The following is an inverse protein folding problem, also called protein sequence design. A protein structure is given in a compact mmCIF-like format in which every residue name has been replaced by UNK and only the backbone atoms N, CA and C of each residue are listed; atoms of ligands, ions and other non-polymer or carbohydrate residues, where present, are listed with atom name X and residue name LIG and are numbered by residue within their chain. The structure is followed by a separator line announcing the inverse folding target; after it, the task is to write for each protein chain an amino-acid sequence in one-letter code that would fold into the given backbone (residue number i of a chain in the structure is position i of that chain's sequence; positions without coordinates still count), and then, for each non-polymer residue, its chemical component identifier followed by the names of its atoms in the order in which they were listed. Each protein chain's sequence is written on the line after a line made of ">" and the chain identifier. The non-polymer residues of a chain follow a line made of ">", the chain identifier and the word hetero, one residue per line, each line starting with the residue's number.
data_IF_757231265578
#
_entry.id   IF_757231265578
#
_cell.length_a   1.000
_cell.length_b   1.000
_cell.length_c   1.000
_cell.angle_alpha   90.00
_cell.angle_beta   90.00
_cell.angle_gamma   90.00
#
_symmetry.space_group_name_H-M   'P 1'
#
loop_
_entity.id
_entity.type
_entity.pdbx_description
1 polymer ?
#
# COMPACT_ATOMS: atom_id res chain seq x y z
N UNK A 1 -19.77 99.94 3.65
CA UNK A 1 -19.82 99.18 5.04
C UNK A 1 -20.79 97.70 4.80
N UNK A 2 -19.48 96.84 3.91
CA UNK A 2 -20.14 95.69 3.63
C UNK A 2 -19.58 94.49 5.31
N UNK A 3 -20.56 94.03 5.52
CA UNK A 3 -19.94 92.67 7.00
C UNK A 3 -20.52 91.63 6.15
N UNK A 4 -19.51 90.88 6.15
CA UNK A 4 -18.99 89.51 5.67
C UNK A 4 -19.72 88.21 6.36
N UNK A 5 -20.34 88.13 6.08
CA UNK A 5 -21.46 86.66 6.70
C UNK A 5 -21.01 85.20 6.16
N UNK A 6 -20.17 84.25 6.87
CA UNK A 6 -19.23 83.59 7.08
C UNK A 6 -20.42 82.36 7.53
N UNK A 7 -20.63 81.56 7.04
CA UNK A 7 -21.73 80.11 7.98
C UNK A 7 -22.44 79.53 6.69
N UNK A 8 -21.48 78.27 6.58
CA UNK A 8 -22.52 76.85 6.87
C UNK A 8 -21.56 76.53 5.21
N UNK A 9 -20.67 75.45 5.72
CA UNK A 9 -20.01 74.29 5.23
C UNK A 9 -20.93 72.70 5.62
N UNK A 10 -21.36 72.28 4.54
CA UNK A 10 -22.04 70.69 4.93
C UNK A 10 -20.79 70.10 5.05
N UNK A 11 -21.31 69.31 6.39
CA UNK A 11 -20.37 67.77 6.60
C UNK A 11 -20.55 66.94 5.46
N UNK A 12 -19.80 66.40 5.01
CA UNK A 12 -20.01 65.23 4.13
C UNK A 12 -19.73 63.98 5.27
N UNK A 13 -20.41 63.08 5.01
CA UNK A 13 -20.01 61.82 5.55
C UNK A 13 -19.63 61.35 4.86
N UNK A 14 -18.17 60.65 5.01
CA UNK A 14 -17.35 59.76 4.69
C UNK A 14 -17.95 58.26 4.90
N UNK A 15 -18.82 57.67 4.62
CA UNK A 15 -19.27 56.09 5.14
C UNK A 15 -17.22 55.24 4.65
N UNK A 16 -16.81 55.08 5.96
CA UNK A 16 -15.60 54.09 5.57
C UNK A 16 -16.16 52.87 5.20
N UNK A 17 -16.31 52.44 3.75
CA UNK A 17 -16.49 50.92 3.27
C UNK A 17 -15.30 49.97 3.91
N UNK A 18 -15.53 49.29 5.19
CA UNK A 18 -14.92 47.84 5.45
C UNK A 18 -14.90 46.72 4.69
N UNK A 19 -13.84 46.50 4.22
CA UNK A 19 -14.27 44.98 3.48
C UNK A 19 -14.13 44.22 4.28
N UNK A 20 -15.05 43.53 3.94
CA UNK A 20 -15.62 42.17 4.43
C UNK A 20 -14.84 41.35 3.99
N UNK A 21 -14.03 40.59 4.46
CA UNK A 21 -12.95 39.65 3.83
C UNK A 21 -13.73 38.33 4.43
N UNK A 22 -14.27 37.80 3.68
CA UNK A 22 -15.09 36.36 3.41
C UNK A 22 -13.35 35.44 3.59
N UNK A 23 -13.03 34.75 4.66
CA UNK A 23 -12.71 33.76 4.98
C UNK A 23 -13.27 32.43 4.72
N UNK A 24 -13.07 31.93 3.02
CA UNK A 24 -13.17 30.92 3.15
C UNK A 24 -12.37 30.09 3.80
N UNK A 25 -13.01 29.13 4.46
CA UNK A 25 -13.17 28.41 5.37
C UNK A 25 -12.26 27.25 4.23
N UNK A 26 -11.61 26.46 3.70
CA UNK A 26 -11.38 25.49 2.85
C UNK A 26 -11.93 24.25 4.43
N UNK A 27 -12.46 23.07 3.62
CA UNK A 27 -13.33 21.95 4.58
C UNK A 27 -11.78 21.58 5.01
N UNK A 28 -11.73 21.43 6.23
CA UNK A 28 -10.65 21.01 6.95
C UNK A 28 -11.18 19.14 6.89
N UNK A 29 -10.87 18.94 5.91
CA UNK A 29 -11.15 17.22 5.51
C UNK A 29 -10.16 16.55 5.43
N UNK A 30 -9.82 15.39 5.65
CA UNK A 30 -8.40 14.33 5.32
C UNK A 30 -7.24 14.75 5.83
N UNK A 31 -7.02 15.34 7.02
CA UNK A 31 -6.11 14.93 8.04
C UNK A 31 -6.71 13.72 8.97
N UNK A 32 -6.86 12.16 8.59
CA UNK A 32 -6.87 11.18 8.78
C UNK A 32 -5.20 11.30 9.57
N UNK A 33 -5.27 11.37 10.69
CA UNK A 33 -3.57 11.16 11.19
C UNK A 33 -3.05 9.61 10.88
N UNK A 34 -2.25 9.11 9.98
CA UNK A 34 -1.78 8.12 9.98
C UNK A 34 -1.41 7.06 10.79
N UNK A 35 -2.16 5.95 11.34
CA UNK A 35 -2.24 4.79 12.17
C UNK A 35 -0.71 5.04 12.67
N UNK A 36 -0.32 5.25 14.39
CA UNK A 36 0.99 5.09 14.15
C UNK A 36 1.98 4.21 14.46
N UNK A 37 1.54 2.98 14.30
CA UNK A 37 2.16 1.62 13.83
C UNK A 37 2.88 1.59 12.48
N UNK A 38 2.11 3.14 11.48
CA UNK A 38 2.52 2.69 10.27
C UNK A 38 4.28 3.00 9.88
N UNK A 39 4.80 4.18 10.97
CA UNK A 39 6.21 4.43 11.22
C UNK A 39 6.52 3.83 12.42
N UNK A 40 6.02 3.14 13.51
CA UNK A 40 6.43 2.50 14.73
C UNK A 40 7.91 1.43 13.66
N UNK A 41 9.16 1.63 14.70
CA UNK A 41 9.96 0.49 14.08
C UNK A 41 9.49 -1.24 14.51
N UNK A 42 9.76 -1.75 13.53
CA UNK A 42 10.08 -2.97 13.91
C UNK A 42 11.16 -3.98 13.46
N UNK A 43 11.81 -4.84 14.17
CA UNK A 43 12.68 -5.47 13.50
C UNK A 43 12.66 -6.04 12.65
N UNK A 44 13.66 -6.28 11.67
CA UNK A 44 13.59 -7.63 10.48
C UNK A 44 14.16 -8.41 11.40
N UNK A 45 12.97 -9.33 10.59
CA UNK A 45 12.90 -11.20 10.85
C UNK A 45 12.09 -12.29 9.71
N UNK A 46 13.20 -12.66 9.54
CA UNK A 46 12.75 -14.35 8.99
C UNK A 46 11.47 -14.59 9.39
N UNK A 47 10.44 -14.83 8.03
CA UNK A 47 8.83 -15.28 7.80
C UNK A 47 9.24 -16.80 7.66
N UNK A 48 9.80 -17.38 6.79
CA UNK A 48 10.16 -18.62 6.53
C UNK A 48 11.03 -18.83 5.08
N UNK A 49 12.74 -19.92 5.31
CA UNK A 49 13.20 -20.12 3.90
C UNK A 49 13.70 -18.59 3.64
N UNK A 50 13.69 -18.20 2.48
CA UNK A 50 14.49 -17.13 2.00
C UNK A 50 13.18 -15.71 2.36
N UNK A 51 12.03 -15.85 2.77
CA UNK A 51 11.44 -14.74 2.74
C UNK A 51 11.64 -13.65 4.09
N UNK A 52 11.69 -12.82 4.25
CA UNK A 52 12.06 -12.37 5.27
C UNK A 52 11.34 -10.85 5.38
N UNK A 53 10.10 -10.52 6.67
CA UNK A 53 9.88 -8.92 7.11
C UNK A 53 10.69 -8.11 6.92
N UNK A 54 10.73 -6.81 6.31
CA UNK A 54 11.82 -5.60 6.66
C UNK A 54 11.15 -4.91 7.14
N UNK A 55 9.38 -4.67 7.15
CA UNK A 55 8.88 -3.10 7.41
C UNK A 55 9.27 -2.33 8.48
N UNK A 56 7.95 -2.00 9.14
CA UNK A 56 7.12 -1.68 10.20
C UNK A 56 6.44 -2.30 10.51
N UNK A 57 6.14 -1.83 11.90
CA UNK A 57 4.98 -2.80 12.98
C UNK A 57 3.71 -2.68 12.31
N UNK A 58 3.23 -1.92 11.37
CA UNK A 58 2.27 -1.62 10.58
C UNK A 58 2.16 -1.84 9.35
N UNK A 59 3.23 -1.86 8.34
CA UNK A 59 3.56 -1.96 7.19
C UNK A 59 3.94 -3.03 6.77
N UNK A 60 3.42 -4.11 6.16
CA UNK A 60 4.31 -5.39 5.21
C UNK A 60 5.39 -5.03 4.06
N UNK A 61 6.53 -4.96 4.26
CA UNK A 61 7.71 -5.02 3.35
C UNK A 61 8.51 -5.66 3.39
N UNK A 62 8.89 -7.34 2.55
CA UNK A 62 8.79 -7.93 1.92
C UNK A 62 10.28 -8.09 1.29
N UNK A 63 11.73 -8.87 1.70
CA UNK A 63 12.62 -9.42 0.72
C UNK A 63 12.57 -10.67 1.02
N UNK A 64 12.55 -11.51 -0.75
CA UNK A 64 13.23 -12.61 -1.21
C UNK A 64 14.03 -12.54 -1.34
N UNK A 65 15.28 -13.51 -0.68
CA UNK A 65 16.88 -13.09 -1.22
C UNK A 65 17.03 -14.30 -2.13
N UNK A 66 18.10 -14.13 -2.94
CA UNK A 66 18.62 -14.89 -4.14
C UNK A 66 19.98 -14.72 -4.31
N UNK A 67 20.93 -16.00 -4.61
CA UNK A 67 22.17 -15.91 -4.87
C UNK A 67 22.57 -15.06 -6.07
N UNK A 68 21.46 -14.49 -7.29
CA UNK A 68 21.39 -13.54 -8.02
C UNK A 68 20.92 -12.46 -7.67
N UNK A 69 20.70 -11.61 -6.50
CA UNK A 69 20.29 -10.65 -6.13
C UNK A 69 18.72 -10.65 -5.06
N UNK A 70 18.00 -9.85 -4.74
CA UNK A 70 16.85 -9.82 -3.98
C UNK A 70 15.75 -9.11 -4.72
N UNK A 71 14.53 -9.66 -4.11
CA UNK A 71 13.11 -9.31 -4.69
C UNK A 71 13.01 -8.39 -3.17
N UNK A 72 12.43 -7.13 -3.41
CA UNK A 72 11.83 -6.15 -2.35
C UNK A 72 10.08 -5.88 -2.94
N UNK A 73 9.16 -6.13 -2.24
CA UNK A 73 8.16 -6.39 -2.19
C UNK A 73 7.45 -4.92 -1.10
N UNK A 74 6.75 -4.39 -1.63
CA UNK A 74 6.30 -2.71 -1.12
C UNK A 74 7.72 -1.96 -0.48
N UNK A 75 7.57 -0.80 0.02
CA UNK A 75 8.31 -0.13 0.39
C UNK A 75 8.10 1.29 2.04
N UNK A 76 6.46 0.86 2.09
CA UNK A 76 6.30 1.48 3.06
C UNK A 76 5.88 3.02 2.98
N UNK A 77 6.32 4.65 4.16
CA UNK A 77 5.70 5.30 3.60
C UNK A 77 7.34 6.52 3.42
N UNK A 78 7.34 7.84 2.68
CA UNK A 78 8.45 8.23 2.16
C UNK A 78 9.85 8.65 2.99
N UNK A 79 9.72 8.42 4.08
CA UNK A 79 10.47 8.12 5.16
C UNK A 79 10.98 6.92 5.90
N UNK A 80 11.09 5.70 5.24
CA UNK A 80 10.91 4.40 5.52
C UNK A 80 11.99 3.54 5.12
N UNK A 81 12.76 4.55 4.17
CA UNK A 81 14.09 3.57 3.19
C UNK A 81 15.19 3.88 4.38
N UNK A 82 15.18 4.13 5.57
CA UNK A 82 16.83 3.77 6.75
C UNK A 82 16.36 3.13 7.36
N UNK A 83 15.51 2.59 8.03
CA UNK A 83 14.30 1.61 8.75
C UNK A 83 14.91 0.42 7.68
N UNK A 84 13.90 0.44 6.34
CA UNK A 84 13.96 -0.71 5.22
C UNK A 84 15.96 -0.90 5.35
N UNK A 85 16.57 -0.54 5.29
CA UNK A 85 17.68 -0.93 5.30
C UNK A 85 18.38 -1.46 6.32
N UNK A 86 17.88 -0.98 7.72
CA UNK A 86 18.72 -0.93 8.67
C UNK A 86 17.86 -2.84 9.30
N UNK A 87 16.71 -3.01 8.45
CA UNK A 87 16.29 -4.26 8.73
C UNK A 87 16.89 -5.20 7.75
N UNK A 88 17.02 -4.86 6.62
CA UNK A 88 17.76 -5.71 5.43
C UNK A 88 19.51 -6.08 6.14
N UNK A 89 19.81 -4.99 6.33
CA UNK A 89 21.07 -5.04 6.89
C UNK A 89 21.28 -6.28 8.60
N UNK A 90 20.18 -5.88 8.98
CA UNK A 90 20.27 -7.09 10.70
C UNK A 90 19.83 -8.65 9.98
N UNK A 91 19.08 -8.70 9.07
CA UNK A 91 19.19 -9.92 8.81
C UNK A 91 20.38 -10.46 7.37
N UNK A 92 21.59 -9.90 7.58
CA UNK A 92 22.79 -10.08 6.71
C UNK A 92 22.47 -10.09 5.40
N UNK A 93 21.96 -9.02 4.74
CA UNK A 93 21.84 -8.48 3.57
C UNK A 93 21.92 -7.09 2.99
N UNK A 94 21.69 -6.39 1.89
CA UNK A 94 22.69 -5.38 1.57
C UNK A 94 21.16 -4.71 0.87
N UNK A 95 20.79 -3.69 0.71
CA UNK A 95 19.56 -2.83 -0.19
C UNK A 95 20.45 -2.86 -1.38
N UNK A 96 21.57 -2.30 -1.76
CA UNK A 96 22.01 -2.43 -3.16
C UNK A 96 21.57 -4.06 -3.29
N UNK A 97 21.88 -5.05 -2.87
CA UNK A 97 21.79 -6.07 -4.07
C UNK A 97 20.36 -6.48 -3.88
N UNK A 98 19.22 -5.63 -4.07
CA UNK A 98 17.91 -5.80 -4.92
C UNK A 98 18.18 -5.72 -5.90
N UNK A 99 17.60 -6.23 -6.63
CA UNK A 99 17.19 -6.08 -8.75
C UNK A 99 15.80 -6.05 -8.56
N UNK A 100 15.05 -6.31 -8.23
CA UNK A 100 13.91 -6.48 -8.55
C UNK A 100 12.67 -5.42 -7.57
N UNK A 101 12.29 -4.61 -7.68
CA UNK A 101 11.00 -4.07 -6.92
C UNK A 101 9.37 -4.02 -7.62
N UNK A 102 8.66 -4.72 -6.65
CA UNK A 102 7.62 -5.25 -6.82
C UNK A 102 6.34 -4.20 -5.64
N UNK A 103 5.10 -4.31 -5.76
CA UNK A 103 4.27 -3.48 -5.00
C UNK A 103 3.14 -4.31 -5.27
N UNK A 104 2.73 -4.68 -4.21
CA UNK A 104 1.44 -4.89 -4.07
C UNK A 104 0.28 -4.07 -3.92
N UNK A 105 -0.03 -2.80 -4.06
CA UNK A 105 -0.84 -2.12 -4.42
C UNK A 105 -0.03 -0.26 -4.53
N UNK A 106 -0.42 0.42 -5.78
CA UNK A 106 -0.05 1.56 -5.93
C UNK A 106 -0.47 2.60 -5.20
N UNK A 107 -0.57 2.66 -3.61
CA UNK A 107 -0.95 3.16 -2.40
C UNK A 107 0.28 4.11 -2.08
N UNK A 108 0.36 4.94 -1.28
CA UNK A 108 1.10 5.53 -0.52
C UNK A 108 2.45 5.16 0.35
N UNK A 109 0.94 4.07 0.91
CA UNK A 109 1.62 4.02 2.58
C UNK A 109 2.07 2.80 1.87
N UNK A 110 2.71 2.05 0.76
CA UNK A 110 3.14 0.73 0.38
C UNK A 110 4.34 1.24 -0.67
N UNK A 111 4.31 2.16 -1.46
CA UNK A 111 5.24 2.70 -2.78
C UNK A 111 5.33 4.46 -2.44
N UNK A 112 5.68 4.92 -1.15
CA UNK A 112 6.47 6.20 -0.94
C UNK A 112 7.61 6.28 -0.98
N UNK A 113 8.40 5.41 -0.40
CA UNK A 113 9.68 5.05 -0.52
C UNK A 113 10.50 4.51 -2.15
N UNK A 114 9.30 3.85 -3.12
CA UNK A 114 10.05 3.28 -4.03
C UNK A 114 11.13 3.75 -5.50
N UNK A 115 10.95 5.11 -5.29
CA UNK A 115 11.92 6.18 -6.29
C UNK A 115 12.86 5.99 -5.98
N UNK A 116 13.50 6.34 -4.22
CA UNK A 116 14.68 6.05 -3.51
C UNK A 116 15.17 5.18 -3.51
N UNK A 117 14.65 3.88 -3.11
CA UNK A 117 15.34 2.59 -3.01
C UNK A 117 15.62 2.41 -4.34
N UNK A 118 14.91 2.75 -5.14
CA UNK A 118 14.94 2.19 -6.76
C UNK A 118 16.25 2.93 -7.67
N UNK A 119 16.76 4.29 -7.23
CA UNK A 119 17.39 4.95 -7.25
C UNK A 119 19.05 4.33 -6.54
N UNK A 120 18.63 4.00 -5.25
CA UNK A 120 19.70 3.35 -4.31
C UNK A 120 20.10 2.10 -4.73
N UNK A 121 18.91 1.15 -5.32
CA UNK A 121 19.45 -0.65 -5.52
C UNK A 121 19.95 -0.70 -7.05
N UNK A 122 19.57 0.52 -8.17
CA UNK A 122 19.61 0.37 -9.39
C UNK A 122 18.30 -0.71 -10.09
N UNK A 123 17.58 -0.87 -9.28
CA UNK A 123 17.05 -2.01 -9.08
C UNK A 123 15.17 -1.50 -10.38
N UNK A 124 15.46 -2.99 -10.55
CA UNK A 124 14.02 -2.49 -11.73
C UNK A 124 12.85 -2.51 -10.80
N UNK A 125 11.69 -1.82 -11.49
CA UNK A 125 10.37 -1.98 -10.98
C UNK A 125 9.40 -2.29 -11.90
N UNK A 126 8.50 -3.49 -11.55
CA UNK A 126 7.78 -4.23 -12.00
C UNK A 126 6.40 -4.15 -11.45
N UNK A 127 5.37 -3.78 -12.36
CA UNK A 127 4.37 -3.98 -11.77
C UNK A 127 3.22 -4.35 -13.02
N UNK A 128 1.82 -4.61 -12.32
CA UNK A 128 0.57 -5.00 -13.54
C UNK A 128 0.43 -3.57 -14.20
N UNK A 129 0.10 -3.80 -15.44
CA UNK A 129 -0.98 -3.10 -16.03
C UNK A 129 -1.92 -2.03 -15.54
N UNK A 130 -2.62 -2.50 -14.58
CA UNK A 130 -3.74 -1.79 -13.76
C UNK A 130 -2.77 -1.00 -12.18
N UNK A 131 -1.76 -0.75 -11.85
CA UNK A 131 -1.12 0.00 -11.48
C UNK A 131 -0.06 1.11 -12.00
N UNK A 132 0.34 0.11 -13.20
CA UNK A 132 1.87 1.01 -13.69
C UNK A 132 1.48 2.56 -13.85
N UNK A 133 0.56 3.00 -14.14
CA UNK A 133 0.30 4.45 -14.84
C UNK A 133 -0.13 5.35 -13.03
N UNK A 134 -0.48 4.43 -12.35
CA UNK A 134 -0.88 5.29 -11.18
C UNK A 134 0.64 5.24 -10.51
N UNK A 135 1.51 4.38 -10.27
CA UNK A 135 3.06 4.33 -10.15
C UNK A 135 3.84 5.41 -11.06
N UNK A 136 3.33 5.67 -11.98
CA UNK A 136 4.56 6.41 -13.19
C UNK A 136 3.76 8.38 -12.89
N UNK A 137 2.52 8.42 -12.42
CA UNK A 137 2.38 9.71 -12.03
C UNK A 137 2.18 10.24 -10.73
N UNK A 138 2.82 9.07 -9.99
CA UNK A 138 2.97 9.44 -8.44
C UNK A 138 1.55 9.51 -7.57
N UNK A 139 0.55 8.76 -7.87
CA UNK A 139 -0.67 8.25 -7.61
C UNK A 139 -1.92 9.53 -8.23
N UNK A 140 -1.24 10.35 -9.23
CA UNK A 140 -2.41 11.45 -9.98
C UNK A 140 -3.73 10.57 -10.38
N UNK A 141 -3.57 9.42 -10.79
CA UNK A 141 -4.48 9.04 -11.69
C UNK A 141 -5.13 7.96 -11.16
N UNK A 142 -4.87 7.71 -9.34
CA UNK A 142 -5.62 6.67 -9.31
C UNK A 142 -6.93 7.17 -8.64
N UNK A 143 -8.13 6.15 -9.24
CA UNK A 143 -9.67 6.17 -8.71
C UNK A 143 -10.02 6.61 -7.68
N UNK A 144 -9.28 6.24 -6.45
CA UNK A 144 -9.99 6.51 -5.21
C UNK A 144 -9.40 7.79 -4.15
N UNK A 145 -8.12 7.70 -4.33
CA UNK A 145 -7.32 8.54 -4.09
C UNK A 145 -6.77 9.94 -5.10
N UNK A 146 -6.76 9.80 -5.97
CA UNK A 146 -6.01 10.33 -7.03
C UNK A 146 -6.38 12.08 -6.91
N UNK A 147 -6.23 12.59 -8.12
CA UNK A 147 -6.06 14.38 -8.37
C UNK A 147 -5.04 14.82 -7.62
N UNK A 148 -4.09 14.16 -7.06
CA UNK A 148 -2.71 14.97 -6.34
C UNK A 148 -1.89 13.87 -6.77
N UNK A 149 -0.71 14.74 -6.50
CA UNK A 149 1.05 13.61 -6.57
C UNK A 149 0.80 13.17 -4.53
N UNK A 150 1.30 12.06 -4.54
CA UNK A 150 0.86 11.17 -2.96
C UNK A 150 2.14 10.77 -2.55
N UNK A 151 2.86 10.88 -3.85
CA UNK A 151 4.04 10.05 -3.58
C UNK A 151 5.36 10.23 -4.51
N UNK A 152 6.50 10.14 -4.96
CA UNK A 152 7.58 10.24 -5.85
C UNK A 152 7.39 9.24 -6.94
N UNK A 153 6.82 10.05 -8.58
CA UNK A 153 6.77 9.02 -9.76
C UNK A 153 7.75 8.05 -9.39
N UNK A 154 7.43 6.69 -9.78
CA UNK A 154 8.75 5.95 -10.24
C UNK A 154 7.92 5.18 -11.86
N UNK A 155 9.42 5.44 -12.63
CA UNK A 155 8.89 4.54 -14.01
C UNK A 155 9.19 2.52 -13.65
N UNK A 156 7.79 2.45 -14.45
CA UNK A 156 7.78 1.10 -14.57
C UNK A 156 8.79 0.36 -15.69
N UNK A 157 9.68 -0.50 -15.18
CA UNK A 157 10.45 -0.75 -16.75
C UNK A 157 10.16 -2.28 -16.89
N UNK A 158 8.79 -3.15 -16.40
CA UNK A 158 8.25 -3.97 -16.74
C UNK A 158 6.85 -4.43 -16.37
N UNK A 159 5.71 -4.56 -17.19
CA UNK A 159 4.45 -5.24 -16.98
C UNK A 159 4.40 -6.67 -16.71
N UNK A 160 4.32 -6.96 -15.64
CA UNK A 160 4.14 -8.32 -15.11
C UNK A 160 2.47 -8.83 -15.39
N UNK A 161 1.69 -9.85 -15.54
CA UNK A 161 1.02 -10.52 -15.10
C UNK A 161 0.79 -11.56 -14.96
N UNK A 162 -0.72 -11.58 -14.74
CA UNK A 162 -1.47 -13.02 -13.91
C UNK A 162 -1.21 -14.14 -14.29
N UNK A 163 -0.70 -15.00 -13.18
CA UNK A 163 0.02 -16.27 -13.64
C UNK A 163 1.55 -16.58 -13.86
N UNK A 164 1.90 -15.41 -14.20
CA UNK A 164 3.31 -15.15 -14.48
C UNK A 164 4.52 -15.44 -13.65
N UNK A 165 5.23 -16.33 -13.56
CA UNK A 165 6.25 -16.60 -13.11
C UNK A 165 7.82 -15.64 -13.13
N UNK A 166 7.88 -15.15 -11.83
CA UNK A 166 8.94 -14.05 -11.95
C UNK A 166 10.18 -15.05 -11.48
N UNK A 167 11.33 -14.97 -12.24
CA UNK A 167 12.42 -15.48 -11.73
C UNK A 167 13.65 -14.50 -11.49
N UNK A 168 14.52 -15.30 -10.24
CA UNK A 168 15.59 -14.43 -9.92
C UNK A 168 16.78 -15.19 -9.23
N UNK A 169 17.52 -15.92 -9.41
CA UNK A 169 18.23 -16.90 -8.97
C UNK A 169 17.50 -18.42 -9.10
N UNK A 170 17.79 -18.95 -8.07
CA UNK A 170 16.55 -19.81 -7.44
C UNK A 170 15.14 -19.86 -6.90
N UNK A 171 14.76 -18.30 -7.06
CA UNK A 171 13.23 -17.55 -6.47
C UNK A 171 12.41 -18.21 -8.03
N UNK A 172 11.32 -18.58 -7.99
CA UNK A 172 10.25 -18.79 -8.03
C UNK A 172 9.10 -17.88 -7.40
N UNK A 173 8.46 -16.82 -8.31
CA UNK A 173 7.78 -16.03 -7.84
C UNK A 173 6.53 -16.03 -8.67
N UNK A 174 5.46 -16.64 -8.51
CA UNK A 174 4.12 -16.75 -9.05
C UNK A 174 3.24 -15.20 -9.01
N UNK A 175 3.26 -14.36 -9.82
CA UNK A 175 1.99 -13.30 -9.41
C UNK A 175 0.80 -13.63 -9.51
N UNK A 176 -0.34 -12.98 -8.97
CA UNK A 176 -1.47 -13.19 -8.92
C UNK A 176 -2.54 -12.10 -8.65
N UNK A 177 -2.83 -11.73 -10.12
CA UNK A 177 -3.66 -10.28 -9.75
C UNK A 177 -5.05 -10.60 -8.67
N UNK A 178 -5.20 -9.56 -8.04
CA UNK A 178 -5.84 -9.38 -7.03
C UNK A 178 -6.53 -8.15 -7.20
N UNK A 179 -6.95 -7.79 -7.88
CA UNK A 179 -7.48 -6.14 -7.99
C UNK A 179 -9.11 -6.14 -7.34
N UNK A 180 -9.51 -4.68 -7.32
CA UNK A 180 -10.55 -3.99 -6.30
C UNK A 180 -9.82 -3.35 -5.51
N UNK A 181 -8.78 -3.64 -4.70
CA UNK A 181 -8.23 -2.37 -3.91
C UNK A 181 -7.92 -1.19 -4.16
N UNK A 182 -6.87 -1.46 -5.28
CA UNK A 182 -6.61 -0.91 -6.50
C UNK A 182 -7.07 -1.54 -8.13
N UNK A 183 -7.07 -1.50 -8.99
CA UNK A 183 -6.68 -1.76 -10.22
C UNK A 183 -5.91 -2.80 -10.51
N UNK A 184 -4.87 -3.05 -10.25
CA UNK A 184 -3.77 -3.65 -10.50
C UNK A 184 -3.29 -4.04 -8.69
N UNK A 185 -3.67 -3.95 -8.55
CA UNK A 185 -3.51 -4.87 -6.69
C UNK A 185 -3.28 -6.48 -6.89
N UNK A 186 -1.47 -6.87 -6.51
CA UNK A 186 -1.12 -8.26 -6.66
C UNK A 186 -1.30 -8.62 -5.23
N UNK A 187 -0.91 -10.29 -5.10
CA UNK A 187 -0.33 -11.31 -4.56
C UNK A 187 0.87 -11.93 -4.96
N UNK A 188 1.55 -12.42 -4.43
CA UNK A 188 2.85 -13.18 -5.15
C UNK A 188 3.13 -14.23 -4.28
N UNK A 189 2.89 -15.15 -4.77
CA UNK A 189 3.18 -16.83 -4.13
C UNK A 189 4.38 -17.79 -4.71
N UNK A 190 5.26 -18.44 -3.46
CA UNK A 190 6.44 -19.29 -3.90
C UNK A 190 5.90 -20.73 -2.76
N UNK A 191 7.07 -21.26 -3.52
CA UNK A 191 7.04 -22.47 -2.88
C UNK A 191 8.31 -22.57 -2.01
N UNK A 192 8.44 -22.76 -0.70
CA UNK A 192 9.77 -22.72 0.30
C UNK A 192 9.95 -24.45 0.45
N UNK A 193 10.88 -24.74 0.38
CA UNK A 193 11.85 -26.27 0.60
C UNK A 193 12.16 -25.34 2.17
N UNK A 194 11.76 -26.03 3.47
CA UNK A 194 12.34 -26.60 5.03
C UNK A 194 11.82 -27.17 5.37
N UNK A 195 13.26 -27.89 6.27
CA UNK A 195 13.10 -28.94 7.44
C UNK A 195 12.87 -30.14 6.90
N UNK A 196 12.97 -30.28 5.72
CA UNK A 196 12.14 -31.50 4.78
C UNK A 196 10.75 -31.65 4.31
N UNK A 197 9.80 -30.54 4.42
CA UNK A 197 8.86 -30.18 4.08
C UNK A 197 8.58 -28.78 3.46
N UNK A 198 7.85 -28.81 2.54
CA UNK A 198 6.89 -27.94 1.25
C UNK A 198 6.58 -27.68 1.83
N UNK A 199 6.61 -25.70 1.83
CA UNK A 199 5.47 -25.21 1.83
C UNK A 199 5.07 -23.95 0.98
N UNK A 200 3.62 -24.04 0.89
CA UNK A 200 2.81 -23.25 0.16
C UNK A 200 2.75 -21.56 0.73
N UNK A 201 3.77 -20.73 0.25
CA UNK A 201 3.88 -19.23 0.85
C UNK A 201 3.01 -18.30 0.11
N UNK A 202 2.34 -17.58 0.42
CA UNK A 202 1.90 -16.00 -0.02
C UNK A 202 1.93 -14.76 0.67
N UNK A 203 3.12 -13.52 0.12
CA UNK A 203 2.64 -12.25 -0.12
C UNK A 203 1.45 -11.76 -0.60
N UNK A 204 -0.27 -11.77 0.64
CA UNK A 204 -0.81 -11.50 0.09
C UNK A 204 -1.62 -10.04 0.28
N UNK A 205 -1.91 -9.62 -1.13
CA UNK A 205 -2.67 -8.05 -0.96
C UNK A 205 -4.53 -8.79 -0.97
N UNK A 206 -4.81 -8.02 0.64
CA UNK A 206 -6.11 -8.46 1.01
C UNK A 206 -6.90 -7.37 0.26
N UNK A 207 -8.00 -8.02 0.05
CA UNK A 207 -9.38 -6.82 -0.57
C UNK A 207 -10.23 -6.70 0.38
N UNK A 208 -9.22 -5.64 0.97
CA UNK A 208 -9.83 -4.73 1.58
C UNK A 208 -10.34 -3.53 0.77
N UNK A 209 -11.94 -2.94 1.69
CA UNK A 209 -12.56 -1.93 0.99
C UNK A 209 -11.90 -0.41 1.75
N UNK A 210 -11.52 0.66 0.82
CA UNK A 210 -11.03 1.84 1.88
C UNK A 210 -12.83 2.80 2.00
N UNK A 211 -12.11 3.13 2.70
CA UNK A 211 -13.70 4.20 3.19
C UNK A 211 -14.27 5.08 2.09
N UNK A 212 -15.90 5.08 1.72
CA UNK A 212 -16.07 6.09 0.55
C UNK A 212 -15.50 5.26 -0.93
N UNK A 213 -14.99 4.28 -1.20
CA UNK A 213 -15.46 3.52 -2.72
C UNK A 213 -16.31 3.33 -2.63
N UNK A 214 -16.68 3.13 -3.74
CA UNK A 214 -18.37 2.73 -4.39
C UNK A 214 -17.86 2.02 -5.24
N UNK A 215 -18.50 0.43 -5.39
CA UNK A 215 -18.60 -0.65 -5.96
C UNK A 215 -19.84 -0.66 -6.71
N UNK A 216 -20.54 -0.20 -7.10
CA UNK A 216 -22.14 -0.81 -7.79
C UNK A 216 -22.54 0.92 -8.31
N UNK A 217 -23.06 1.69 -7.58
CA UNK A 217 -23.65 2.98 -7.97
C UNK A 217 -22.42 3.60 -7.85
N UNK A 218 -22.30 4.65 -9.54
CA UNK A 218 -21.21 5.44 -9.92
C UNK A 218 -20.02 4.67 -9.16
N UNK A 219 -19.65 3.86 -9.77
CA UNK A 219 -18.43 2.91 -9.34
C UNK A 219 -17.17 3.74 -8.93
N UNK A 220 -16.02 3.65 -8.40
CA UNK A 220 -14.96 4.06 -8.24
C UNK A 220 -14.18 3.90 -9.17
N UNK A 221 -14.47 2.83 -9.96
CA UNK A 221 -13.63 2.65 -11.67
C UNK A 221 -14.61 1.40 -12.16
N UNK A 222 -14.76 1.50 -13.18
CA UNK A 222 -15.52 0.39 -13.85
C UNK A 222 -15.00 -1.25 -13.87
N UNK A 223 -15.98 -2.02 -13.29
CA UNK A 223 -15.41 -3.08 -12.85
C UNK A 223 -14.85 -3.76 -11.45
N UNK A 224 -15.08 -2.71 -10.87
CA UNK A 224 -14.92 -2.67 -9.18
C UNK A 224 -15.31 -3.70 -8.77
N UNK A 225 -16.51 -4.29 -8.63
CA UNK A 225 -17.12 -5.01 -7.52
C UNK A 225 -16.77 -6.21 -8.48
N UNK A 226 -16.97 -6.67 -9.65
CA UNK A 226 -16.56 -7.95 -10.41
C UNK A 226 -15.05 -8.46 -9.80
N UNK A 227 -14.14 -6.86 -9.66
CA UNK A 227 -12.74 -7.74 -9.33
C UNK A 227 -12.37 -7.86 -8.17
N UNK A 228 -13.45 -7.52 -7.31
CA UNK A 228 -13.22 -7.91 -5.59
C UNK A 228 -14.04 -8.80 -5.81
N UNK A 229 -14.75 -9.42 -6.79
CA UNK A 229 -15.46 -10.93 -6.33
C UNK A 229 -14.85 -12.14 -6.85
N UNK A 230 -13.64 -11.67 -7.97
CA UNK A 230 -12.76 -12.71 -8.60
C UNK A 230 -11.64 -12.47 -7.37
N UNK A 231 -11.24 -11.32 -6.85
CA UNK A 231 -9.84 -11.63 -6.04
C UNK A 231 -10.18 -12.76 -4.84
N UNK A 232 -12.00 -12.78 -3.96
CA UNK A 232 -12.04 -13.21 -2.69
C UNK A 232 -12.25 -14.80 -3.35
N UNK A 233 -12.83 -14.93 -4.55
CA UNK A 233 -13.11 -16.41 -5.51
C UNK A 233 -11.39 -17.13 -5.33
N UNK A 234 -10.43 -16.31 -5.72
CA UNK A 234 -9.06 -16.57 -6.38
C UNK A 234 -8.54 -17.32 -5.08
N UNK A 235 -8.56 -16.25 -4.01
CA UNK A 235 -7.65 -16.24 -2.52
C UNK A 235 -8.29 -17.34 -2.40
N UNK A 236 -9.64 -17.73 -1.85
CA UNK A 236 -10.55 -18.91 -1.81
C UNK A 236 -9.88 -20.11 -2.44
N UNK A 237 -9.28 -20.39 -3.56
CA UNK A 237 -8.91 -21.49 -4.45
C UNK A 237 -7.54 -21.81 -3.98
N UNK A 238 -6.85 -21.00 -2.69
CA UNK A 238 -5.28 -21.21 -2.59
C UNK A 238 -5.23 -21.79 -2.10
N UNK A 239 -4.26 -22.87 -1.55
CA UNK A 239 -3.82 -23.82 -1.10
C UNK A 239 -2.48 -23.64 -0.54
N UNK A 240 -2.27 -22.51 1.11
CA UNK A 240 -1.28 -21.79 1.33
C UNK A 240 -0.85 -22.49 3.00
N UNK A 241 -0.15 -22.86 3.08
CA UNK A 241 0.04 -22.63 4.67
C UNK A 241 0.60 -21.51 5.04
N UNK A 242 1.60 -20.89 4.83
CA UNK A 242 2.10 -19.42 5.14
C UNK A 242 1.50 -18.45 4.49
N UNK A 243 1.53 -17.66 5.04
CA UNK A 243 0.76 -16.11 4.79
C UNK A 243 1.50 -14.70 5.97
N UNK A 244 1.43 -14.11 4.71
CA UNK A 244 1.68 -12.57 5.13
C UNK A 244 1.36 -11.57 4.53
N UNK A 245 0.77 -10.17 4.66
CA UNK A 245 -0.23 -9.25 4.22
C UNK A 245 0.46 -7.92 4.34
N UNK A 246 -0.09 -6.75 3.36
CA UNK A 246 0.48 -5.22 3.33
C UNK A 246 0.33 -5.04 4.54
N UNK A 247 -0.21 -5.07 5.17
CA UNK A 247 -0.46 -4.39 6.64
C UNK A 247 -0.51 -5.63 8.05
N UNK A 248 0.44 -5.36 8.75
CA UNK A 248 0.55 -6.45 10.30
C UNK A 248 -0.48 -6.96 10.84
N UNK A 249 -1.23 -5.77 10.83
CA UNK A 249 -2.97 -6.46 11.92
C UNK A 249 -3.17 -7.59 10.94
N UNK A 250 -3.48 -7.18 9.46
CA UNK A 250 -4.16 -8.41 8.51
C UNK A 250 -3.62 -9.63 8.78
N UNK A 251 -2.33 -9.88 8.97
CA UNK A 251 -2.13 -11.29 9.16
C UNK A 251 -1.55 -11.43 10.52
N UNK A 252 -2.01 -10.70 11.72
CA UNK A 252 -1.72 -10.67 13.19
C UNK A 252 -0.38 -11.06 13.76
N UNK A 253 0.30 -10.29 12.91
CA UNK A 253 1.85 -9.93 13.10
C UNK A 253 2.35 -9.94 14.63
N UNK A 254 1.37 -9.34 15.26
CA UNK A 254 2.16 -8.94 17.38
C UNK A 254 1.36 -10.11 17.42
N UNK A 255 0.14 -11.25 17.11
CA UNK A 255 -0.09 -12.01 18.19
C UNK A 255 0.89 -13.18 17.41
N UNK A 256 1.66 -13.41 16.10
CA UNK A 256 2.44 -14.39 15.69
C UNK A 256 3.62 -14.28 15.67
N UNK A 257 4.48 -13.11 16.08
CA UNK A 257 5.79 -12.87 16.57
C UNK A 257 5.98 -11.95 17.66
N UNK A 258 7.12 -12.03 18.48
CA UNK A 258 7.82 -11.29 19.47
C UNK A 258 9.08 -10.68 18.77
N UNK A 259 9.59 -9.93 19.22
CA UNK A 259 10.71 -9.17 18.51
C UNK A 259 11.64 -10.01 19.59
N UNK A 260 12.77 -10.62 19.01
CA UNK A 260 13.92 -11.20 19.09
C UNK A 260 13.57 -12.41 19.67
N UNK A 261 12.51 -13.36 19.64
CA UNK A 261 12.26 -15.06 19.35
C UNK A 261 12.96 -15.32 18.49
N UNK A 262 13.09 -16.60 18.90
CA UNK A 262 13.99 -17.89 18.18
C UNK A 262 13.20 -18.08 17.13
N UNK A 263 13.90 -17.99 15.31
CA UNK A 263 13.22 -18.66 14.27
C UNK A 263 12.71 -19.61 14.40
N UNK A 264 11.42 -19.86 14.08
CA UNK A 264 10.38 -21.29 13.95
C UNK A 264 10.38 -20.99 12.55
N UNK A 265 10.13 -22.22 11.79
CA UNK A 265 9.37 -21.98 9.98
C UNK A 265 7.74 -22.27 10.28
N UNK A 266 7.30 -22.51 11.85
CA UNK A 266 6.08 -22.43 11.95
C UNK A 266 5.21 -21.46 12.35
N UNK A 267 5.93 -20.30 12.90
CA UNK A 267 5.40 -19.55 13.57
C UNK A 267 4.17 -18.25 12.77
N UNK A 268 4.92 -18.65 11.30
CA UNK A 268 3.35 -18.36 10.34
C UNK A 268 2.47 -18.96 9.41
N UNK A 269 2.59 -20.47 9.77
CA UNK A 269 1.93 -21.03 9.32
C UNK A 269 0.47 -21.20 9.89
N UNK A 270 -0.30 -20.63 9.17
CA UNK A 270 -2.00 -20.25 9.34
C UNK A 270 -2.94 -20.39 8.36
N UNK A 271 -3.03 -21.52 7.49
CA UNK A 271 -3.79 -21.53 6.31
C UNK A 271 -5.54 -21.45 6.90
N UNK A 272 -5.82 -21.46 8.18
CA UNK A 272 -7.27 -21.38 8.57
C UNK A 272 -7.54 -19.71 8.60
N UNK A 273 -6.18 -19.20 9.44
CA UNK A 273 -6.53 -17.79 9.67
C UNK A 273 -6.56 -16.61 8.02
N UNK A 274 -5.94 -17.23 7.14
CA UNK A 274 -5.92 -17.00 5.77
C UNK A 274 -7.29 -16.95 5.60
N UNK A 275 -7.74 -17.92 5.23
CA UNK A 275 -9.24 -18.44 4.88
C UNK A 275 -10.17 -17.67 5.62
N UNK A 276 -10.43 -17.77 6.87
CA UNK A 276 -10.82 -16.90 7.65
C UNK A 276 -11.07 -15.25 6.93
N UNK A 277 -9.67 -14.87 7.40
CA UNK A 277 -9.91 -13.12 6.81
C UNK A 277 -10.26 -13.16 5.33
N UNK A 278 -10.19 -13.84 4.66
CA UNK A 278 -10.77 -13.61 2.76
C UNK A 278 -12.23 -13.67 3.45
N UNK A 279 -12.48 -14.64 4.09
CA UNK A 279 -14.29 -15.18 4.20
C UNK A 279 -14.68 -13.60 4.69
N UNK A 280 -14.07 -13.07 5.94
CA UNK A 280 -14.26 -12.40 6.82
C UNK A 280 -14.50 -10.56 5.57
N UNK A 281 -13.33 -10.41 4.51
CA UNK A 281 -13.57 -9.29 3.60
C UNK A 281 -14.30 -9.73 2.69
N UNK A 282 -14.95 -10.89 2.38
CA UNK A 282 -15.87 -10.97 1.23
C UNK A 282 -17.52 -10.63 1.89
N UNK A 283 -17.57 -11.14 3.08
CA UNK A 283 -18.72 -10.98 3.89
C UNK A 283 -19.00 -9.24 3.83
N UNK A 284 -18.16 -8.70 4.13
CA UNK A 284 -18.16 -6.62 3.96
C UNK A 284 -18.45 -6.22 2.84
N UNK A 285 -17.50 -6.47 1.49
CA UNK A 285 -18.17 -6.65 0.04
C UNK A 285 -19.09 -7.14 -0.11
N UNK A 286 -20.02 -8.11 0.10
CA UNK A 286 -21.27 -8.33 -0.33
C UNK A 286 -22.68 -7.70 0.66
N UNK A 287 -21.96 -7.24 1.87
CA UNK A 287 -23.04 -6.34 2.53
C UNK A 287 -22.79 -4.78 1.81
N UNK A 288 -21.78 -4.39 1.59
CA UNK A 288 -22.08 -3.37 0.66
C UNK A 288 -22.23 -3.13 -0.63
N UNK A 289 -22.37 -4.12 -1.29
CA UNK A 289 -23.06 -4.26 -2.55
C UNK A 289 -24.54 -4.49 -2.15
N UNK A 290 -24.76 -5.38 -1.60
CA UNK A 290 -26.67 -4.95 -1.15
C UNK A 290 -26.78 -4.20 -0.52
N UNK A 291 -26.12 -3.29 0.22
CA UNK A 291 -26.46 -2.02 0.50
C UNK A 291 -26.25 -0.73 -0.60
N UNK A 292 -25.80 -0.43 -1.69
CA UNK A 292 -25.62 0.13 -2.97
C UNK A 292 -26.59 -0.46 -4.14
N UNK A 293 -27.29 -1.23 -4.24
CA UNK A 293 -27.97 -1.56 -4.59
C UNK A 293 -29.73 -1.24 -4.21
N UNK A 294 -30.14 -0.84 -2.77
CA UNK A 294 -30.97 -0.49 -2.60
C UNK A 294 -31.34 0.88 -2.62
#
# INVERSE_FOLDING_TARGET
>A
MATNDLSRLPFRCLARLVPTMLLLAAPAAWLQAQPADWAEPFPGHRVIGNLYAVGTAGLGVFLITSDDGHILINTGLEDSTPLIRENIESVGYQLEDVRILLTMQAHWDHTAALAEIKEIAGAEMWATEGDARVLEDGGFSDPHFGGRVSFEPVEVDRIINDGEIIELGDVRLRVHEHPGHTEGSSSYSMQVAEGGRDYNVVVANMGTINEGKRLVVDPTYPGVAEDFARTYASQKAMDIDVWVAAHGGQYGLHDKYEPGQAYSPDTFVDPEGFLAEVERLEAIYEEQVAEERQ
#
